data_IF_712788073865
#
_entry.id   IF_712788073865
#
_cell.length_a   1.000
_cell.length_b   1.000
_cell.length_c   1.000
_cell.angle_alpha   90.00
_cell.angle_beta   90.00
_cell.angle_gamma   90.00
#
_symmetry.space_group_name_H-M   'P 1'
#
loop_
_entity.id
_entity.type
_entity.pdbx_description
1 polymer ?
#
# COMPACT_ATOMS: atom_id res chain seq x y z
N UNK A 1 -2.29 -21.29 16.95
CA UNK A 1 -2.80 -19.78 16.63
C UNK A 1 -4.03 -19.81 16.30
N UNK A 2 -5.07 -19.57 16.75
CA UNK A 2 -6.53 -19.46 16.00
C UNK A 2 -6.21 -18.50 14.74
N UNK A 3 -6.15 -19.11 13.97
CA UNK A 3 -6.57 -18.24 12.40
C UNK A 3 -7.72 -18.29 12.23
N UNK A 4 -8.02 -16.68 12.61
CA UNK A 4 -9.41 -16.08 12.46
C UNK A 4 -9.58 -15.44 11.29
N UNK A 5 -10.56 -16.11 10.11
CA UNK A 5 -10.67 -15.94 9.14
C UNK A 5 -11.38 -14.70 8.88
N UNK A 6 -10.66 -13.63 8.01
CA UNK A 6 -11.15 -11.65 7.76
C UNK A 6 -12.57 -12.28 6.76
N UNK A 7 -13.29 -11.92 6.94
CA UNK A 7 -14.35 -11.19 6.08
C UNK A 7 -14.45 -10.01 5.49
N UNK A 8 -14.26 -9.75 4.30
CA UNK A 8 -14.61 -8.73 3.78
C UNK A 8 -15.59 -8.21 2.26
N UNK A 9 -15.35 -6.81 2.23
CA UNK A 9 -15.87 -6.58 0.68
C UNK A 9 -14.99 -5.36 -0.03
N UNK A 10 -14.88 -6.44 -1.52
CA UNK A 10 -14.08 -5.78 -1.69
C UNK A 10 -14.65 -4.89 -2.84
N UNK A 11 -14.51 -3.32 -3.18
CA UNK A 11 -14.96 -2.31 -3.92
C UNK A 11 -13.73 -2.02 -5.40
N UNK A 12 -13.95 -2.46 -6.53
CA UNK A 12 -13.51 -2.40 -7.47
C UNK A 12 -13.99 -1.13 -8.61
N UNK A 13 -13.58 0.04 -8.85
CA UNK A 13 -13.68 1.03 -9.78
C UNK A 13 -12.73 0.84 -11.18
N UNK A 14 -13.33 -0.28 -12.24
CA UNK A 14 -12.29 -0.53 -13.27
C UNK A 14 -12.75 0.71 -14.42
N UNK A 15 -11.71 1.68 -14.32
CA UNK A 15 -11.96 2.84 -15.77
C UNK A 15 -10.96 2.29 -16.68
N UNK A 16 -11.20 2.43 -18.16
CA UNK A 16 -10.77 2.00 -19.49
C UNK A 16 -11.19 3.22 -21.01
N UNK A 17 -10.08 3.39 -21.64
CA UNK A 17 -10.67 4.07 -22.76
C UNK A 17 -11.71 3.47 -24.08
N UNK A 18 -11.85 2.33 -23.67
CA UNK A 18 -12.73 1.27 -24.65
C UNK A 18 -13.29 0.59 -23.41
N UNK A 19 -14.96 -0.07 -23.69
CA UNK A 19 -15.13 -1.35 -23.07
C UNK A 19 -14.60 -2.16 -23.31
N UNK A 20 -14.43 -3.03 -24.53
CA UNK A 20 -13.32 -4.09 -24.35
C UNK A 20 -12.12 -4.21 -23.36
N UNK A 21 -11.98 -2.65 -23.13
CA UNK A 21 -10.22 -3.20 -22.06
C UNK A 21 -10.72 -3.05 -20.77
N UNK A 22 -12.29 -2.40 -20.37
CA UNK A 22 -12.60 -2.37 -18.73
C UNK A 22 -13.55 -3.57 -19.01
N UNK A 23 -14.09 -4.26 -19.72
CA UNK A 23 -14.66 -5.97 -19.49
C UNK A 23 -13.22 -6.88 -19.62
N UNK A 24 -11.95 -6.59 -20.49
CA UNK A 24 -11.02 -7.67 -20.17
C UNK A 24 -10.23 -7.01 -18.71
N UNK A 25 -10.25 -6.40 -18.24
CA UNK A 25 -9.72 -6.01 -16.57
C UNK A 25 -11.28 -6.26 -15.30
N UNK A 26 -12.25 -6.55 -15.86
CA UNK A 26 -13.20 -7.21 -14.65
C UNK A 26 -12.96 -8.75 -15.00
N UNK A 27 -12.54 -9.16 -16.33
CA UNK A 27 -12.77 -10.69 -16.47
C UNK A 27 -11.79 -10.96 -15.43
N UNK A 28 -10.42 -10.15 -15.73
CA UNK A 28 -9.12 -10.76 -15.26
C UNK A 28 -9.42 -10.81 -13.93
N UNK A 29 -10.01 -9.72 -13.33
CA UNK A 29 -9.76 -9.40 -11.44
C UNK A 29 -10.81 -10.46 -10.71
N UNK A 30 -12.18 -10.94 -11.94
CA UNK A 30 -12.96 -12.25 -11.53
C UNK A 30 -12.56 -13.19 -11.59
N UNK A 31 -11.36 -13.58 -12.39
CA UNK A 31 -10.83 -15.31 -12.59
C UNK A 31 -9.93 -14.70 -11.66
N UNK A 32 -9.15 -14.21 -11.28
CA UNK A 32 -7.66 -13.88 -10.54
C UNK A 32 -8.34 -13.76 -9.34
N UNK A 33 -9.75 -13.74 -8.67
CA UNK A 33 -10.03 -13.42 -7.38
C UNK A 33 -10.65 -15.09 -7.29
N UNK A 34 -11.90 -15.74 -8.29
CA UNK A 34 -11.60 -17.44 -8.04
C UNK A 34 -10.32 -18.30 -8.19
N UNK A 35 -9.19 -17.86 -8.80
CA UNK A 35 -8.21 -18.46 -8.44
C UNK A 35 -7.33 -18.45 -7.69
N UNK A 36 -7.68 -17.46 -6.31
CA UNK A 36 -6.94 -16.84 -5.05
C UNK A 36 -7.56 -18.31 -4.11
N UNK A 37 -6.24 -17.89 -2.97
CA UNK A 37 -7.30 -18.75 -1.89
C UNK A 37 -8.24 -18.59 -1.25
N UNK A 38 -8.83 -17.42 -1.46
CA UNK A 38 -9.75 -16.01 -0.76
C UNK A 38 -11.32 -17.35 -1.29
N UNK A 39 -12.17 -17.55 -0.59
CA UNK A 39 -13.31 -17.64 -0.33
C UNK A 39 -14.60 -16.79 -0.87
N UNK A 40 -15.02 -17.12 -2.39
CA UNK A 40 -15.63 -15.87 -2.81
C UNK A 40 -17.46 -16.25 -2.03
N UNK A 41 -17.73 -15.35 -1.18
CA UNK A 41 -18.96 -15.55 -0.55
C UNK A 41 -20.14 -15.15 -1.78
N UNK A 42 -19.89 -13.63 -2.33
CA UNK A 42 -20.52 -13.00 -3.10
C UNK A 42 -19.72 -12.15 -4.32
N UNK A 43 -20.40 -12.41 -5.43
CA UNK A 43 -19.74 -11.73 -6.91
C UNK A 43 -20.59 -10.81 -7.45
N UNK A 44 -20.68 -9.57 -7.18
CA UNK A 44 -21.21 -8.84 -8.23
C UNK A 44 -20.81 -7.65 -9.22
N UNK A 45 -21.32 -8.03 -10.75
CA UNK A 45 -20.62 -7.05 -11.63
C UNK A 45 -21.54 -6.44 -12.32
N UNK A 46 -21.13 -4.75 -12.32
CA UNK A 46 -22.10 -3.73 -12.73
C UNK A 46 -21.31 -3.87 -14.13
N UNK A 47 -22.58 -3.24 -15.46
CA UNK A 47 -22.76 -2.89 -16.71
C UNK A 47 -21.24 -1.99 -16.56
N UNK A 48 -20.82 -2.43 -17.74
CA UNK A 48 -19.80 -1.47 -18.52
C UNK A 48 -20.54 0.26 -19.01
N UNK A 49 -20.79 0.94 -18.06
CA UNK A 49 -20.99 2.33 -18.81
C UNK A 49 -20.37 3.20 -19.56
N UNK A 50 -20.29 4.15 -20.08
CA UNK A 50 -19.46 5.41 -21.08
C UNK A 50 -19.95 6.54 -20.66
N UNK A 51 -19.27 7.01 -19.85
CA UNK A 51 -18.68 8.31 -19.43
C UNK A 51 -18.08 9.40 -20.32
N UNK A 52 -18.51 10.11 -21.27
CA UNK A 52 -17.95 11.27 -21.70
C UNK A 52 -16.84 12.23 -21.06
N UNK A 53 -17.15 12.17 -20.02
CA UNK A 53 -16.66 13.41 -19.21
C UNK A 53 -15.13 13.00 -18.24
N UNK A 54 -14.98 11.66 -18.68
CA UNK A 54 -14.13 10.90 -17.63
C UNK A 54 -12.94 10.75 -19.15
N UNK A 55 -12.61 11.34 -20.35
CA UNK A 55 -11.80 11.53 -20.75
C UNK A 55 -10.56 11.57 -20.40
N UNK A 56 -9.74 10.63 -20.69
CA UNK A 56 -9.31 9.81 -21.67
C UNK A 56 -10.09 8.33 -21.65
N UNK A 57 -10.77 8.30 -20.14
CA UNK A 57 -10.58 7.00 -19.54
C UNK A 57 -12.53 6.86 -19.63
N UNK A 58 -12.82 6.83 -20.93
CA UNK A 58 -14.38 7.36 -20.49
C UNK A 58 -15.02 5.84 -20.74
N UNK A 59 -14.46 4.92 -20.16
CA UNK A 59 -15.61 3.48 -19.63
C UNK A 59 -15.01 2.96 -18.73
N UNK A 60 -16.51 2.80 -17.66
CA UNK A 60 -16.08 2.68 -16.47
C UNK A 60 -17.11 1.05 -16.11
N UNK A 61 -16.68 0.67 -14.91
CA UNK A 61 -17.57 -0.60 -14.32
C UNK A 61 -17.19 -0.75 -12.96
N UNK A 62 -18.10 -1.22 -12.15
CA UNK A 62 -18.02 -1.39 -10.23
C UNK A 62 -17.99 -3.18 -10.22
N UNK A 63 -17.17 -3.68 -9.73
CA UNK A 63 -17.27 -5.16 -8.89
C UNK A 63 -17.19 -4.96 -7.67
N UNK A 64 -17.91 -5.62 -6.85
CA UNK A 64 -17.86 -6.06 -5.35
C UNK A 64 -17.57 -7.47 -5.64
N UNK A 65 -17.28 -7.99 -4.43
CA UNK A 65 -16.86 -9.07 -4.28
C UNK A 65 -16.66 -9.02 -2.76
N UNK A 66 -17.82 -10.00 -2.00
CA UNK A 66 -17.60 -10.21 -0.50
C UNK A 66 -16.54 -11.52 -0.41
N UNK A 67 -15.54 -11.82 -0.27
CA UNK A 67 -14.98 -12.92 -0.09
C UNK A 67 -14.02 -12.87 1.63
N UNK A 68 -13.72 -14.02 2.00
CA UNK A 68 -13.32 -14.66 3.21
C UNK A 68 -12.10 -15.16 2.84
N UNK A 69 -11.32 -15.09 4.00
CA UNK A 69 -9.88 -15.53 3.87
C UNK A 69 -8.78 -14.89 4.89
N UNK A 70 -7.24 -15.79 5.02
CA UNK A 70 -6.65 -15.18 5.87
C UNK A 70 -5.82 -13.43 5.79
N UNK A 71 -5.09 -12.76 6.41
CA UNK A 71 -4.68 -11.79 6.32
C UNK A 71 -4.17 -11.61 4.94
N UNK A 72 -2.82 -12.51 5.25
CA UNK A 72 -1.98 -12.76 4.15
C UNK A 72 -2.82 -12.75 2.72
N UNK A 73 -3.69 -13.47 2.34
CA UNK A 73 -4.51 -14.00 0.58
C UNK A 73 -5.27 -12.17 0.54
N UNK A 74 -5.76 -11.81 1.48
CA UNK A 74 -6.49 -10.18 1.39
C UNK A 74 -5.75 -9.64 0.99
N UNK A 75 -4.33 -9.18 1.47
CA UNK A 75 -3.47 -8.44 1.22
C UNK A 75 -3.00 -8.57 0.02
N UNK A 76 -2.78 -9.56 -0.33
CA UNK A 76 -2.12 -10.12 -1.46
C UNK A 76 -2.60 -9.89 -2.48
N UNK A 77 -4.45 -10.05 -2.52
CA UNK A 77 -5.64 -9.69 -3.54
C UNK A 77 -5.86 -8.25 -3.81
N UNK A 78 -5.65 -7.52 -2.75
CA UNK A 78 -5.46 -6.08 -2.44
C UNK A 78 -4.32 -5.57 -3.27
N UNK A 79 -2.99 -6.20 -3.02
CA UNK A 79 -1.68 -5.92 -3.65
C UNK A 79 -2.38 -5.83 -5.22
N UNK A 80 -2.41 -7.23 -5.41
CA UNK A 80 -2.64 -7.23 -6.99
C UNK A 80 -3.55 -6.87 -8.09
N UNK A 81 -4.87 -6.68 -7.57
CA UNK A 81 -6.18 -6.18 -8.12
C UNK A 81 -6.79 -5.08 -8.11
N UNK A 82 -5.97 -4.41 -6.97
CA UNK A 82 -6.36 -2.75 -6.52
C UNK A 82 -7.55 -2.45 -6.61
N UNK A 83 -8.58 -2.69 -5.42
CA UNK A 83 -9.85 -2.39 -4.71
C UNK A 83 -9.77 -0.88 -4.51
N UNK A 84 -10.82 0.05 -4.96
CA UNK A 84 -10.59 1.44 -4.48
C UNK A 84 -11.04 1.85 -3.13
N UNK A 85 -11.48 0.27 -2.97
CA UNK A 85 -12.58 0.21 -1.14
C UNK A 85 -12.48 -1.03 -0.74
N UNK A 86 -11.93 -1.02 0.42
CA UNK A 86 -12.20 -2.61 1.47
C UNK A 86 -12.94 -2.11 2.34
N UNK A 87 -13.91 -2.98 2.86
CA UNK A 87 -14.85 -2.86 4.09
C UNK A 87 -14.73 -4.78 4.55
N UNK A 88 -14.24 -4.23 6.15
CA UNK A 88 -13.99 -4.87 6.84
C UNK A 88 -15.10 -5.54 7.70
N UNK A 89 -15.97 -6.67 7.69
CA UNK A 89 -17.11 -7.11 7.92
C UNK A 89 -17.18 -7.75 9.25
N UNK A 90 -15.82 -8.42 9.74
CA UNK A 90 -15.49 -9.33 10.61
C UNK A 90 -14.21 -10.20 10.57
N UNK A 91 -13.44 -10.65 11.29
CA UNK A 91 -13.75 -10.41 12.82
C UNK A 91 -13.22 -8.34 13.48
N UNK A 92 -14.16 -7.99 14.31
CA UNK A 92 -13.59 -6.60 14.79
C UNK A 92 -12.36 -6.53 15.02
N UNK A 93 -11.67 -7.21 15.19
CA UNK A 93 -10.37 -7.43 15.74
C UNK A 93 -9.45 -8.81 15.26
N UNK A 94 -8.14 -8.51 14.87
CA UNK A 94 -7.73 -9.46 14.82
C UNK A 94 -6.50 -9.65 15.24
N UNK A 95 -5.60 -10.50 16.21
CA UNK A 95 -4.58 -10.47 16.70
C UNK A 95 -3.32 -11.21 15.82
N UNK A 96 -2.20 -10.70 15.25
CA UNK A 96 -0.86 -11.43 14.43
C UNK A 96 0.44 -11.03 15.33
N UNK A 97 1.44 -11.94 14.93
CA UNK A 97 3.08 -12.55 15.65
C UNK A 97 3.62 -11.28 14.75
N UNK A 98 4.45 -10.61 15.73
CA UNK A 98 5.35 -9.50 15.00
C UNK A 98 6.03 -10.04 13.78
N UNK A 99 6.60 -11.27 14.12
CA UNK A 99 7.36 -11.96 13.05
C UNK A 99 6.32 -12.21 11.89
N UNK A 100 4.90 -12.87 11.57
CA UNK A 100 4.51 -12.64 10.59
C UNK A 100 3.62 -11.94 10.27
N UNK A 101 3.70 -10.61 10.56
CA UNK A 101 3.39 -9.27 10.03
C UNK A 101 4.52 -8.68 9.67
N UNK A 102 5.55 -8.48 10.17
CA UNK A 102 7.28 -8.44 9.51
C UNK A 102 6.96 -8.76 7.73
N UNK A 103 6.59 -10.34 8.07
CA UNK A 103 7.63 -11.02 6.96
C UNK A 103 5.99 -10.77 5.65
N UNK A 104 4.82 -10.53 5.71
CA UNK A 104 3.47 -9.99 5.58
C UNK A 104 4.05 -8.43 4.72
N UNK A 105 4.55 -7.55 5.86
CA UNK A 105 4.59 -6.62 4.77
C UNK A 105 5.97 -6.21 4.04
N UNK A 106 6.87 -6.98 4.23
CA UNK A 106 7.67 -6.86 3.27
C UNK A 106 7.74 -7.67 1.92
N UNK A 107 7.10 -8.70 1.74
CA UNK A 107 6.17 -9.19 0.60
C UNK A 107 5.04 -8.59 0.21
N UNK A 108 4.59 -7.72 0.65
CA UNK A 108 4.15 -6.60 0.07
C UNK A 108 4.47 -5.99 -0.80
N UNK A 109 5.68 -4.98 -0.21
CA UNK A 109 6.86 -4.32 -0.19
C UNK A 109 7.57 -4.85 -1.16
N UNK A 110 8.14 -6.03 -1.42
CA UNK A 110 8.05 -6.33 -2.87
C UNK A 110 7.18 -6.89 -4.00
N UNK A 111 5.94 -6.80 -4.05
CA UNK A 111 5.38 -7.29 -4.78
C UNK A 111 4.73 -5.84 -5.50
N UNK A 112 4.69 -4.53 -4.93
CA UNK A 112 4.56 -3.60 -5.49
C UNK A 112 5.68 -2.56 -5.72
N UNK A 113 6.62 -2.87 -5.50
CA UNK A 113 7.61 -2.83 -6.35
C UNK A 113 7.79 -3.25 -7.37
N UNK A 114 7.73 -5.11 -7.85
CA UNK A 114 7.83 -5.44 -8.64
C UNK A 114 6.39 -4.91 -9.54
N UNK A 115 5.53 -4.59 -9.40
CA UNK A 115 4.30 -3.66 -10.09
C UNK A 115 5.40 -2.34 -10.50
N UNK A 116 6.05 -2.13 -9.95
CA UNK A 116 6.49 -0.69 -10.73
C UNK A 116 7.94 -0.47 -11.31
N UNK A 117 8.04 -2.58 -11.98
CA UNK A 117 9.00 -2.79 -12.83
C UNK A 117 10.66 -2.15 -12.42
N UNK A 118 10.49 -2.41 -10.50
CA UNK A 118 11.69 -2.38 -10.02
C UNK A 118 12.29 -1.35 -9.19
N UNK A 119 11.23 -0.24 -9.65
CA UNK A 119 11.59 1.17 -9.39
C UNK A 119 10.89 1.86 -7.97
N UNK A 120 11.63 2.22 -7.09
CA UNK A 120 11.53 2.87 -5.83
C UNK A 120 11.09 4.27 -6.55
N UNK A 121 10.16 4.99 -6.68
CA UNK A 121 10.11 6.56 -6.76
C UNK A 121 9.15 6.79 -5.56
N UNK A 122 10.06 8.31 -4.62
CA UNK A 122 8.82 8.29 -3.58
C UNK A 122 8.64 9.90 -3.83
N UNK A 123 7.59 10.24 -4.22
CA UNK A 123 6.72 11.16 -5.15
C UNK A 123 7.36 12.72 -3.49
N UNK A 124 8.26 13.39 -3.88
CA UNK A 124 8.57 14.81 -3.17
C UNK A 124 7.28 15.87 -3.14
N UNK A 125 6.53 15.94 -1.69
CA UNK A 125 6.04 16.49 -1.95
C UNK A 125 5.85 18.20 -1.79
N UNK A 126 5.54 19.10 -2.31
CA UNK A 126 5.72 20.59 -3.21
C UNK A 126 6.26 21.32 -1.72
N UNK A 127 4.93 20.74 -0.66
CA UNK A 127 5.33 21.53 0.84
C UNK A 127 6.12 21.04 1.90
N UNK A 128 7.12 20.04 1.15
CA UNK A 128 8.01 19.57 2.20
C UNK A 128 9.22 19.98 2.68
N UNK A 129 9.28 21.54 1.98
CA UNK A 129 9.97 22.30 2.55
C UNK A 129 9.64 23.30 3.94
N UNK A 130 8.54 23.42 3.79
CA UNK A 130 7.99 24.34 4.93
C UNK A 130 7.75 22.73 6.62
N UNK A 131 7.91 22.23 6.27
CA UNK A 131 7.57 20.74 7.20
C UNK A 131 8.95 21.00 8.06
N UNK A 132 9.05 21.14 9.85
CA UNK A 132 10.02 20.91 10.14
C UNK A 132 10.72 19.81 10.58
N UNK A 133 12.00 19.72 10.49
CA UNK A 133 12.79 18.59 10.48
C UNK A 133 12.26 17.57 12.04
N UNK A 134 11.71 16.47 11.97
CA UNK A 134 11.40 16.23 13.31
C UNK A 134 12.84 16.08 14.04
N UNK A 135 12.44 16.29 15.41
CA UNK A 135 13.59 15.11 16.17
C UNK A 135 14.33 13.67 16.34
N UNK A 136 15.27 13.53 16.48
CA UNK A 136 15.38 11.89 16.60
C UNK A 136 16.15 11.27 17.88
N UNK A 137 15.43 10.71 18.25
CA UNK A 137 15.89 9.88 19.30
C UNK A 137 14.60 10.20 20.67
N UNK A 138 13.79 9.18 21.01
CA UNK A 138 12.95 8.85 22.20
C UNK A 138 14.02 8.62 23.27
N UNK A 139 13.49 9.17 24.70
CA UNK A 139 13.84 8.16 25.52
C UNK A 139 13.19 7.10 26.02
N UNK A 140 13.34 6.43 26.66
CA UNK A 140 12.73 5.22 27.49
C UNK A 140 11.22 5.35 27.73
N UNK A 141 10.76 6.07 28.50
CA UNK A 141 9.70 6.86 29.07
C UNK A 141 8.33 6.52 27.59
N UNK A 142 9.09 7.67 26.51
CA UNK A 142 8.51 7.90 25.11
C UNK A 142 8.49 6.62 24.57
N UNK A 143 9.21 5.97 24.45
CA UNK A 143 9.02 4.60 23.87
C UNK A 143 8.10 3.81 24.39
N UNK A 144 7.76 3.64 25.75
CA UNK A 144 7.26 3.12 26.65
C UNK A 144 5.69 3.31 26.54
N UNK A 145 5.31 4.76 26.81
CA UNK A 145 4.19 5.24 26.52
C UNK A 145 3.64 4.93 25.10
N UNK A 146 4.26 5.59 23.72
CA UNK A 146 4.01 4.92 22.78
C UNK A 146 3.26 3.81 22.39
N UNK A 147 4.33 2.93 22.72
CA UNK A 147 4.05 1.28 22.63
C UNK A 147 3.18 0.68 23.07
N UNK A 148 3.27 1.08 24.48
CA UNK A 148 2.27 0.09 25.50
C UNK A 148 1.22 0.88 26.10
N UNK A 149 1.15 2.63 25.84
CA UNK A 149 -0.15 3.55 25.93
C UNK A 149 -0.87 4.01 24.67
N UNK A 150 0.07 4.29 23.49
CA UNK A 150 -0.41 4.21 22.06
C UNK A 150 -0.77 3.02 21.80
N UNK A 151 -0.15 2.04 21.54
CA UNK A 151 -0.30 1.00 20.71
C UNK A 151 0.49 1.41 19.37
N UNK A 152 1.27 1.84 19.58
CA UNK A 152 2.57 1.86 18.42
C UNK A 152 3.40 0.45 18.12
N UNK A 153 3.24 0.70 17.12
CA UNK A 153 4.88 -0.27 16.79
C UNK A 153 5.90 0.05 16.87
N UNK A 154 7.35 -0.28 17.28
CA UNK A 154 8.72 0.13 17.33
C UNK A 154 8.62 -1.04 16.80
N UNK A 155 9.43 -0.97 15.17
CA UNK A 155 10.32 -1.40 14.40
C UNK A 155 11.69 -0.81 13.91
N UNK A 156 12.25 -2.00 12.85
CA UNK A 156 13.72 -1.30 12.23
C UNK A 156 13.46 -1.60 10.90
N UNK A 157 13.58 -1.06 10.10
CA UNK A 157 13.97 -1.02 8.51
C UNK A 157 14.75 -0.50 7.81
N UNK A 158 15.13 -1.09 6.82
CA UNK A 158 16.13 -0.45 6.09
C UNK A 158 15.98 0.17 4.26
N UNK A 159 15.49 1.21 4.55
CA UNK A 159 15.60 1.82 2.92
C UNK A 159 16.87 1.81 2.05
N UNK A 160 16.74 1.63 0.34
CA UNK A 160 18.06 1.64 -0.33
C UNK A 160 17.18 2.92 -1.15
N UNK A 161 17.17 4.01 -1.32
CA UNK A 161 17.04 5.16 -1.82
C UNK A 161 18.28 5.80 -2.63
N UNK A 162 17.94 6.49 -3.56
CA UNK A 162 18.61 7.59 -4.67
C UNK A 162 19.68 8.43 -3.41
N UNK A 163 21.12 8.49 -4.32
CA UNK A 163 21.98 8.99 -3.49
C UNK A 163 21.76 10.94 -3.05
N UNK A 164 21.20 11.13 -3.98
CA UNK A 164 20.94 12.85 -3.50
C UNK A 164 19.57 12.52 -2.50
N UNK A 165 18.69 11.37 -2.07
CA UNK A 165 18.04 11.43 -0.95
C UNK A 165 18.87 12.23 0.16
N UNK A 166 18.22 13.00 0.85
CA UNK A 166 19.05 13.89 2.07
C UNK A 166 18.43 13.74 3.37
N UNK A 167 18.99 13.14 4.65
CA UNK A 167 18.63 12.77 5.89
C UNK A 167 17.43 13.72 6.36
N UNK A 168 17.23 14.87 6.31
CA UNK A 168 16.36 15.79 6.91
C UNK A 168 15.16 15.35 5.74
N UNK A 169 15.21 15.34 4.27
CA UNK A 169 14.20 14.79 3.45
C UNK A 169 13.42 13.67 4.52
N UNK A 170 14.27 12.78 4.49
CA UNK A 170 14.22 11.68 4.70
C UNK A 170 12.80 11.58 5.85
N UNK A 171 13.00 11.73 7.03
CA UNK A 171 12.72 12.29 8.38
C UNK A 171 11.41 13.09 8.39
N UNK A 172 11.29 14.34 7.38
CA UNK A 172 10.15 14.89 7.39
C UNK A 172 9.30 13.55 6.27
N UNK A 173 9.48 12.99 4.99
CA UNK A 173 9.11 11.93 4.50
C UNK A 173 8.28 10.82 5.69
N UNK A 174 8.99 10.23 6.79
CA UNK A 174 8.64 9.65 7.87
C UNK A 174 7.58 10.37 8.61
N UNK A 175 7.94 11.64 9.37
CA UNK A 175 6.79 12.42 9.97
C UNK A 175 5.69 12.96 8.93
N UNK A 176 5.81 12.84 7.63
CA UNK A 176 4.22 12.67 7.01
C UNK A 176 3.72 11.47 7.06
N UNK A 177 3.93 10.36 7.21
CA UNK A 177 4.03 9.27 7.67
C UNK A 177 3.36 8.76 8.66
N UNK A 178 3.36 9.74 9.58
CA UNK A 178 3.27 9.56 10.87
C UNK A 178 4.13 9.02 11.90
N UNK A 179 5.24 8.85 11.06
CA UNK A 179 6.07 8.23 12.17
C UNK A 179 7.24 8.79 12.95
N UNK A 180 7.39 8.44 14.17
CA UNK A 180 8.71 9.09 14.80
C UNK A 180 10.01 8.16 14.65
N UNK A 181 11.14 8.71 14.26
CA UNK A 181 12.09 8.13 14.42
C UNK A 181 12.96 8.10 15.26
N UNK A 182 13.44 7.35 16.26
CA UNK A 182 14.49 6.66 17.14
C UNK A 182 15.58 7.08 16.89
N UNK A 183 15.98 6.10 15.66
CA UNK A 183 17.43 6.04 15.73
C UNK A 183 17.86 6.11 13.67
N UNK A 184 18.58 6.95 13.77
CA UNK A 184 18.52 6.59 12.22
C UNK A 184 20.16 6.65 11.69
N UNK A 185 20.56 5.45 10.48
CA UNK A 185 21.97 5.67 10.39
C UNK A 185 21.78 5.62 8.66
N UNK A 186 22.97 6.24 8.10
CA UNK A 186 23.07 6.01 6.45
C UNK A 186 24.31 5.14 6.47
N UNK A 187 24.02 4.72 5.20
CA UNK A 187 25.47 3.83 4.81
C UNK A 187 25.19 4.31 3.31
N UNK A 188 26.51 4.91 2.60
CA UNK A 188 26.65 5.33 0.83
C UNK A 188 27.21 3.90 0.55
N UNK A 189 26.22 3.87 -0.45
CA UNK A 189 26.91 2.32 -1.67
C UNK A 189 27.03 2.77 -3.06
N UNK A 190 27.48 2.18 -3.29
CA UNK A 190 27.65 2.31 -4.92
C UNK A 190 26.27 3.04 -5.86
N UNK A 191 26.58 4.23 -5.61
CA UNK A 191 25.27 4.49 -6.72
C UNK A 191 23.73 4.69 -5.92
N UNK A 192 23.28 4.29 -4.64
CA UNK A 192 22.64 4.28 -4.12
C UNK A 192 22.62 4.80 -1.59
N UNK A 193 22.07 5.07 -1.11
CA UNK A 193 22.06 5.09 -0.08
C UNK A 193 21.11 3.92 0.42
N UNK A 194 21.89 3.62 1.70
CA UNK A 194 20.82 2.76 3.06
C UNK A 194 20.59 3.29 3.99
N UNK A 195 19.60 3.64 4.19
CA UNK A 195 18.90 4.33 5.15
C UNK A 195 18.37 3.08 6.51
N UNK A 196 19.00 2.87 7.09
CA UNK A 196 18.58 1.86 8.41
C UNK A 196 18.21 2.64 9.57
N UNK A 197 16.74 2.83 9.75
CA UNK A 197 15.86 3.76 10.82
C UNK A 197 15.59 2.64 11.70
N UNK A 198 15.25 2.64 13.22
CA UNK A 198 14.39 2.51 14.27
C UNK A 198 12.96 3.62 14.28
N UNK A 199 11.84 3.21 14.32
CA UNK A 199 11.09 3.71 14.11
C UNK A 199 9.66 3.23 14.45
N UNK A 200 9.25 4.61 15.31
CA UNK A 200 7.75 3.96 16.23
C UNK A 200 6.46 4.43 15.52
N UNK A 201 5.28 4.01 15.02
CA UNK A 201 4.18 4.85 14.75
C UNK A 201 3.30 3.49 14.59
N UNK A 202 2.07 4.10 14.27
CA UNK A 202 0.77 3.20 13.91
C UNK A 202 0.99 2.22 13.23
N UNK A 203 -0.13 1.41 13.37
CA UNK A 203 -0.19 0.32 12.22
C UNK A 203 -0.64 0.44 10.54
N UNK A 204 -0.97 1.49 11.17
CA UNK A 204 -1.60 2.26 9.27
C UNK A 204 -0.26 2.73 8.89
N UNK A 205 0.35 3.41 9.81
CA UNK A 205 1.67 3.87 8.98
C UNK A 205 2.45 3.19 8.60
N UNK A 206 2.91 2.19 9.64
CA UNK A 206 3.81 1.65 9.18
C UNK A 206 3.25 0.01 8.13
N UNK A 207 2.36 0.34 7.79
CA UNK A 207 1.59 -0.30 6.56
C UNK A 207 1.75 0.77 4.83
N UNK A 208 1.67 1.72 5.36
CA UNK A 208 1.95 2.44 3.98
C UNK A 208 3.44 2.59 4.12
N UNK A 209 4.37 2.71 5.15
CA UNK A 209 5.47 2.67 4.79
C UNK A 209 5.88 1.59 4.06
N UNK A 210 5.75 0.27 3.99
CA UNK A 210 5.99 -0.87 3.15
C UNK A 210 5.71 -0.69 1.83
N UNK A 211 4.39 0.01 1.34
CA UNK A 211 3.98 -0.18 0.39
C UNK A 211 4.42 0.87 -0.31
N UNK A 212 4.86 2.03 0.33
CA UNK A 212 4.98 3.33 -0.79
C UNK A 212 6.36 3.58 -0.46
N UNK A 213 7.30 3.14 0.29
CA UNK A 213 8.85 3.09 0.08
C UNK A 213 9.26 1.88 -0.14
N UNK A 214 8.90 1.01 -0.08
CA UNK A 214 9.17 -0.73 -0.37
C UNK A 214 10.59 -0.95 0.19
N UNK A 215 10.71 -0.95 1.62
CA UNK A 215 11.85 -1.45 2.46
C UNK A 215 12.55 -2.81 2.27
N UNK A 216 13.71 -2.97 2.14
CA UNK A 216 14.28 -3.92 1.78
C UNK A 216 14.60 -4.93 2.47
N UNK A 217 14.41 -4.35 4.13
CA UNK A 217 14.06 -5.20 5.45
C UNK A 217 13.36 -4.05 6.57
N UNK A 218 12.49 -4.81 7.09
CA UNK A 218 11.66 -4.90 8.50
C UNK A 218 11.15 -5.90 9.28
N UNK A 219 11.36 -4.86 10.64
CA UNK A 219 11.30 -6.06 12.00
C UNK A 219 10.61 -5.35 13.25
N UNK A 220 9.46 -5.97 13.27
CA UNK A 220 8.58 -5.14 14.13
C UNK A 220 9.29 -5.73 15.39
N UNK A 221 9.88 -4.70 16.19
CA UNK A 221 10.23 -5.09 17.95
C UNK A 221 9.38 -5.62 18.77
N UNK A 222 8.49 -4.25 19.10
CA UNK A 222 7.67 -4.75 19.78
C UNK A 222 6.24 -3.80 19.45
N UNK A 223 4.90 -4.12 19.66
CA UNK A 223 4.75 -5.44 20.50
C UNK A 223 4.84 -7.10 19.70
N UNK A 224 5.15 -8.11 20.69
CA UNK A 224 5.25 -9.38 19.84
C UNK A 224 4.19 -9.98 19.14
N UNK A 225 2.78 -9.11 20.16
CA UNK A 225 1.63 -9.94 19.00
C UNK A 225 0.85 -8.44 18.96
N UNK A 226 0.43 -8.11 18.26
CA UNK A 226 -0.02 -7.18 17.48
C UNK A 226 -1.54 -6.71 17.04
N UNK A 227 -2.16 -6.03 18.36
CA UNK A 227 -3.20 -6.38 18.10
C UNK A 227 -3.80 -5.25 16.72
N UNK A 228 -4.92 -5.69 15.87
CA UNK A 228 -5.37 -4.62 14.47
C UNK A 228 -6.64 -4.61 14.71
N UNK A 229 -7.48 -3.66 14.85
CA UNK A 229 -9.02 -3.48 14.88
C UNK A 229 -9.30 -3.32 13.39
N UNK A 230 -10.21 -3.43 12.95
CA UNK A 230 -11.45 -3.40 11.59
C UNK A 230 -11.18 -2.58 10.96
N UNK A 231 -10.99 -1.31 12.00
CA UNK A 231 -11.12 -0.05 11.08
C UNK A 231 -9.61 0.08 10.62
N UNK A 232 -8.46 -0.01 11.89
CA UNK A 232 -7.32 0.34 10.93
C UNK A 232 -6.73 -0.74 10.13
N UNK A 233 -7.34 -2.08 9.96
CA UNK A 233 -7.29 -2.94 8.83
C UNK A 233 -7.81 -1.98 7.43
N UNK A 234 -8.94 -2.16 7.71
CA UNK A 234 -9.37 -1.55 6.61
C UNK A 234 -8.99 -0.40 6.07
N UNK A 235 -8.49 0.49 6.74
CA UNK A 235 -8.10 2.12 6.31
C UNK A 235 -6.83 1.46 5.46
N UNK A 236 -6.14 0.60 6.32
CA UNK A 236 -4.67 0.27 5.35
C UNK A 236 -4.53 -0.75 4.23
N UNK A 237 -5.71 -1.57 3.94
CA UNK A 237 -5.90 -2.11 2.82
C UNK A 237 -6.59 -0.88 1.78
N UNK A 238 -7.44 -0.03 2.47
CA UNK A 238 -7.83 0.65 1.56
C UNK A 238 -7.08 1.54 0.76
N UNK A 239 -6.18 1.80 1.31
CA UNK A 239 -5.28 2.98 0.77
C UNK A 239 -3.84 2.00 0.07
N UNK A 240 -3.84 0.89 0.44
CA UNK A 240 -2.76 -0.13 -0.33
C UNK A 240 -3.74 -0.24 -1.67
N UNK A 241 -4.62 -0.22 -1.57
CA UNK A 241 -5.61 -0.61 -2.78
C UNK A 241 -5.90 0.59 -3.57
N UNK A 242 -6.05 1.52 -3.06
CA UNK A 242 -5.80 3.08 -3.76
C UNK A 242 -4.60 3.63 -4.44
N UNK A 243 -3.56 2.90 -3.69
CA UNK A 243 -2.22 3.11 -4.07
C UNK A 243 -1.71 2.48 -5.65
N UNK A 244 -1.99 1.26 -5.10
CA UNK A 244 -1.92 -0.31 -6.36
C UNK A 244 -2.95 0.83 -7.60
N UNK A 245 -4.14 0.81 -7.30
CA UNK A 245 -5.40 1.60 -8.18
C UNK A 245 -4.21 2.36 -9.50
N UNK A 246 -3.65 3.72 -8.78
CA UNK A 246 -2.97 4.87 -9.26
C UNK A 246 -1.99 4.33 -10.18
N UNK A 247 -1.21 3.17 -9.39
CA UNK A 247 0.01 2.84 -10.47
C UNK A 247 -0.93 2.65 -11.87
N UNK A 248 -1.89 1.18 -11.53
CA UNK A 248 -2.43 0.77 -12.86
C UNK A 248 -2.72 1.71 -13.98
N UNK A 249 -3.99 2.64 -13.01
CA UNK A 249 -4.22 3.58 -13.90
C UNK A 249 -3.22 4.70 -14.84
N UNK A 250 -2.41 4.95 -13.81
CA UNK A 250 -0.96 5.89 -14.42
C UNK A 250 -0.70 5.31 -15.58
N UNK A 251 -0.10 4.13 -15.45
CA UNK A 251 0.32 3.74 -16.90
C UNK A 251 -1.09 3.56 -18.21
N UNK A 252 -2.30 3.19 -17.75
CA UNK A 252 -3.08 3.29 -18.84
C UNK A 252 -3.16 4.33 -19.04
N UNK A 253 -2.92 5.93 -18.59
CA UNK A 253 -3.28 7.11 -19.22
C UNK A 253 -1.69 7.52 -19.99
N UNK A 254 -0.48 6.99 -19.32
CA UNK A 254 0.33 7.03 -19.94
C UNK A 254 0.36 6.69 -21.35
N UNK A 255 -0.42 5.64 -21.55
CA UNK A 255 -0.59 4.07 -22.84
C UNK A 255 -1.18 5.18 -23.68
N UNK A 256 -2.24 5.89 -23.50
CA UNK A 256 -3.43 6.60 -23.77
C UNK A 256 -2.93 7.58 -24.58
N UNK A 257 -1.59 8.93 -23.57
CA UNK A 257 -1.62 9.86 -24.19
C UNK A 257 -0.03 9.45 -25.49
N UNK A 258 0.77 8.63 -24.97
CA UNK A 258 1.33 8.49 -26.12
C UNK A 258 0.65 8.09 -27.75
N UNK A 259 -0.62 7.35 -27.67
CA UNK A 259 -0.79 6.79 -28.36
C UNK A 259 -1.76 8.02 -29.25
N UNK A 260 -2.07 8.82 -28.87
CA UNK A 260 -2.58 10.09 -29.61
C UNK A 260 -1.91 10.95 -29.69
N UNK A 261 -0.82 11.46 -29.42
CA UNK A 261 0.64 11.73 -30.00
C UNK A 261 1.24 11.25 -30.99
N UNK A 262 1.37 9.79 -31.26
CA UNK A 262 1.44 9.52 -32.25
C UNK A 262 0.59 9.03 -33.65
N UNK A 263 -1.04 9.31 -33.55
CA UNK A 263 -1.36 9.84 -34.21
C UNK A 263 -2.10 11.13 -34.52
N UNK A 264 -1.52 12.05 -33.95
CA UNK A 264 -1.51 13.30 -34.25
C UNK A 264 -0.12 13.57 -35.34
N UNK A 265 1.09 12.81 -34.98
CA UNK A 265 1.94 12.92 -36.13
C UNK A 265 2.18 11.68 -37.59
N UNK A 266 1.05 11.65 -37.37
CA UNK A 266 0.84 10.92 -38.99
C UNK A 266 -0.26 11.32 -39.96
N UNK A 267 -0.79 12.96 -39.59
CA UNK A 267 -1.81 13.36 -39.99
C UNK A 267 -0.83 14.24 -41.12
#
# INVERSE_FOLDING_TARGET
MVVRLIEAILYFEVLGRTRLAVEDRVKRTVDGLKMSPLEIKRLDIGDVIEDPELDPLSFSALLEARVEGELRDLADAVAEYGPTLVEILKPGRIEVPAEGLSDLLLNLARKVRELRGGRVVIPIPQNLKEIPVPEVGFDEEELWEAVYQGRELLYRLSLVLPREMERDTLLKLLLLEGCGVNELKITDLDGVREFSTEAVSSFESLFAVAFRYSPKTLEILEPQIVDITAPELQNALSDLGSFVNSILMGEDLQKAYEKDTFSFKLG
#
